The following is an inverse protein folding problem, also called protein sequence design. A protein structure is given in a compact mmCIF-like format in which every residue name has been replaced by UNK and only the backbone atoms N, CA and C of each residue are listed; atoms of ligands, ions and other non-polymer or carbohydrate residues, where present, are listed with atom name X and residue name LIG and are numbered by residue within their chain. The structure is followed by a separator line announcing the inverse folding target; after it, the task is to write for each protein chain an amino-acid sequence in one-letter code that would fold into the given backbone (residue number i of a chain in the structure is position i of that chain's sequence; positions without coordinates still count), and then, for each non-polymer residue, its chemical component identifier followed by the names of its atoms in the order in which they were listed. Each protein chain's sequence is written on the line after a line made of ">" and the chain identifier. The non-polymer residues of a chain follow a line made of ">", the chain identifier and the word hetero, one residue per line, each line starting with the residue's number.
data_IF_664220406943
#
_entry.id   IF_664220406943
#
_cell.length_a   1.000
_cell.length_b   1.000
_cell.length_c   1.000
_cell.angle_alpha   90.00
_cell.angle_beta   90.00
_cell.angle_gamma   90.00
#
_symmetry.space_group_name_H-M   'P 1'
#
loop_
_entity.id
_entity.type
_entity.pdbx_description
1 polymer ?
#
# COMPACT_ATOMS: atom_id res chain seq x y z
N UNK A 1 16.02 17.12 -28.14
CA UNK A 1 14.56 17.63 -27.47
C UNK A 1 14.21 16.86 -26.45
N UNK A 2 14.20 17.75 -25.37
CA UNK A 2 13.20 16.83 -24.29
C UNK A 2 12.41 17.90 -23.75
N UNK A 3 11.15 17.76 -24.11
CA UNK A 3 9.79 18.10 -22.92
C UNK A 3 8.87 17.84 -24.04
N UNK A 4 8.03 16.71 -23.52
CA UNK A 4 6.25 16.49 -24.19
C UNK A 4 5.99 15.11 -23.00
N UNK A 5 5.14 15.58 -21.99
CA UNK A 5 4.32 16.54 -21.40
C UNK A 5 3.09 15.56 -21.32
N UNK A 6 2.84 15.51 -19.76
CA UNK A 6 1.61 14.60 -19.55
C UNK A 6 1.48 13.32 -18.75
N UNK A 7 2.83 13.23 -18.16
CA UNK A 7 2.53 12.62 -16.96
C UNK A 7 2.36 13.61 -15.68
N UNK A 8 2.80 13.05 -14.18
CA UNK A 8 2.96 13.64 -13.21
C UNK A 8 3.82 14.80 -13.29
N UNK A 9 3.61 15.89 -12.67
CA UNK A 9 4.90 17.01 -12.73
C UNK A 9 5.78 16.88 -11.82
N UNK A 10 7.19 17.35 -11.71
CA UNK A 10 8.42 16.64 -10.82
C UNK A 10 7.95 16.95 -9.26
N UNK A 11 7.21 18.37 -8.92
CA UNK A 11 6.54 18.52 -7.72
C UNK A 11 5.95 17.21 -7.19
N UNK A 12 4.86 17.21 -8.07
CA UNK A 12 3.52 16.14 -7.87
C UNK A 12 4.85 14.18 -7.68
N UNK A 13 5.80 14.13 -8.52
CA UNK A 13 6.42 13.13 -8.48
C UNK A 13 6.93 13.21 -6.84
N UNK A 14 7.41 14.17 -6.79
CA UNK A 14 7.98 14.09 -5.06
C UNK A 14 7.31 13.49 -4.19
N UNK A 15 6.19 14.69 -4.39
CA UNK A 15 5.10 13.95 -2.89
C UNK A 15 4.65 12.74 -3.45
N UNK A 16 4.57 12.16 -4.20
CA UNK A 16 4.06 10.56 -4.36
C UNK A 16 5.09 9.55 -4.50
N UNK A 17 6.44 9.89 -3.94
CA UNK A 17 7.63 9.44 -3.46
C UNK A 17 7.96 8.55 -4.99
N UNK A 18 7.57 8.96 -6.48
CA UNK A 18 8.28 8.37 -7.29
C UNK A 18 8.94 9.53 -8.21
N UNK A 19 10.14 10.69 -7.48
CA UNK A 19 11.21 11.26 -8.29
C UNK A 19 12.58 10.23 -8.32
N UNK A 20 12.66 10.11 -9.53
CA UNK A 20 14.10 9.14 -9.80
C UNK A 20 13.31 7.71 -10.03
N UNK A 21 12.30 7.48 -10.13
CA UNK A 21 11.79 6.28 -10.32
C UNK A 21 11.18 5.82 -11.54
N UNK A 22 11.09 4.83 -12.19
CA UNK A 22 10.39 4.18 -13.62
C UNK A 22 9.90 3.11 -13.20
N UNK A 23 8.80 2.57 -14.06
CA UNK A 23 8.07 1.39 -14.18
C UNK A 23 8.58 -0.31 -13.63
N UNK A 24 9.83 0.02 -13.82
CA UNK A 24 10.84 -1.10 -13.89
C UNK A 24 11.09 -1.51 -12.38
N UNK A 25 11.32 -0.12 -11.44
CA UNK A 25 11.31 -0.35 -10.27
C UNK A 25 10.41 -1.11 -8.94
N UNK A 26 9.45 -1.07 -9.95
CA UNK A 26 8.12 -1.52 -9.28
C UNK A 26 7.58 -3.21 -9.31
N UNK A 27 7.59 -3.59 -8.96
CA UNK A 27 7.24 -5.39 -8.92
C UNK A 27 5.65 -5.37 -9.82
N UNK A 28 4.98 -4.48 -9.26
CA UNK A 28 3.51 -4.34 -10.03
C UNK A 28 3.42 -3.85 -11.27
N UNK A 29 4.32 -3.10 -11.69
CA UNK A 29 4.35 -2.55 -13.18
C UNK A 29 5.25 -3.02 -14.06
N UNK A 30 6.66 -3.82 -13.59
CA UNK A 30 8.07 -4.40 -14.36
C UNK A 30 7.42 -5.57 -14.99
N UNK A 31 7.41 -5.24 -16.75
CA UNK A 31 7.09 -6.21 -17.63
C UNK A 31 8.44 -6.96 -18.18
N UNK A 32 8.63 -8.36 -17.59
CA UNK A 32 9.48 -9.13 -18.59
C UNK A 32 10.24 -8.76 -19.42
N UNK A 33 8.82 -8.62 -20.51
CA UNK A 33 9.42 -8.04 -21.87
C UNK A 33 10.44 -6.86 -21.76
N UNK A 34 9.66 -5.76 -20.54
CA UNK A 34 10.40 -4.08 -21.24
C UNK A 34 9.64 -3.48 -21.28
N UNK A 35 8.31 -3.92 -22.15
CA UNK A 35 7.26 -3.03 -22.35
C UNK A 35 6.55 -2.38 -21.77
N UNK A 36 6.51 -1.26 -21.93
CA UNK A 36 5.42 -0.30 -21.24
C UNK A 36 5.37 0.66 -21.82
N UNK A 37 5.19 1.09 -23.23
CA UNK A 37 4.58 1.50 -24.76
C UNK A 37 2.81 0.35 -24.76
N UNK A 38 2.08 1.42 -25.27
CA UNK A 38 1.21 0.95 -25.71
C UNK A 38 0.93 0.72 -27.09
N UNK A 39 0.74 -0.61 -28.01
CA UNK A 39 0.65 -0.67 -29.06
C UNK A 39 -0.11 0.23 -30.13
N UNK A 40 -1.40 1.05 -29.03
CA UNK A 40 -2.07 1.82 -30.33
C UNK A 40 -1.46 3.05 -30.05
N UNK A 41 -0.65 3.82 -30.05
CA UNK A 41 -0.18 4.78 -30.00
C UNK A 41 -0.63 5.94 -29.05
N UNK A 42 -1.37 5.65 -27.83
CA UNK A 42 -1.79 6.06 -26.84
C UNK A 42 -0.86 6.41 -25.67
N UNK A 43 0.14 7.19 -24.94
CA UNK A 43 0.57 7.66 -24.20
C UNK A 43 0.26 7.48 -22.84
N UNK A 44 0.62 6.58 -22.17
CA UNK A 44 0.24 7.38 -20.66
C UNK A 44 0.29 8.60 -20.27
N UNK A 45 1.15 9.41 -20.61
CA UNK A 45 1.20 11.05 -20.70
C UNK A 45 -0.24 11.45 -20.72
N UNK A 46 -0.84 11.44 -22.05
CA UNK A 46 -2.04 11.60 -22.51
C UNK A 46 -3.46 10.92 -21.78
N UNK A 47 -3.21 9.90 -21.44
CA UNK A 47 -4.38 9.13 -20.39
C UNK A 47 -4.33 9.68 -19.03
N UNK A 48 -3.32 10.20 -18.08
CA UNK A 48 -3.03 10.66 -17.17
C UNK A 48 -4.21 12.15 -17.64
N UNK A 49 -3.74 12.82 -18.35
CA UNK A 49 -4.34 13.68 -18.06
C UNK A 49 -5.60 14.13 -18.44
N UNK A 50 -6.15 13.02 -19.10
CA UNK A 50 -7.73 12.98 -19.63
C UNK A 50 -8.21 12.33 -18.26
N UNK A 51 -8.05 11.24 -17.81
CA UNK A 51 -8.20 10.72 -15.84
C UNK A 51 -8.28 11.90 -15.21
N UNK A 52 -7.00 12.65 -15.16
CA UNK A 52 -7.70 13.88 -14.19
C UNK A 52 -8.67 15.01 -14.39
N UNK A 53 -8.46 14.92 -15.93
CA UNK A 53 -9.89 15.90 -16.33
C UNK A 53 -11.17 15.34 -15.73
N UNK A 54 -11.57 13.89 -16.16
CA UNK A 54 -12.24 13.17 -15.94
C UNK A 54 -13.01 13.27 -14.19
N UNK A 55 -11.84 13.22 -13.64
CA UNK A 55 -12.00 13.20 -12.32
C UNK A 55 -12.85 14.41 -11.79
N UNK A 56 -12.18 16.02 -12.12
CA UNK A 56 -12.37 16.79 -12.13
C UNK A 56 -13.76 17.16 -12.48
N UNK A 57 -14.25 16.89 -13.93
CA UNK A 57 -15.32 16.74 -13.97
C UNK A 57 -16.60 15.95 -13.43
N UNK A 58 -16.38 14.69 -12.84
CA UNK A 58 -16.75 14.28 -11.98
C UNK A 58 -17.33 14.72 -10.21
N UNK A 59 -16.36 16.37 -10.28
CA UNK A 59 -16.20 16.62 -8.83
C UNK A 59 -15.26 16.55 -7.46
N UNK A 60 -14.32 16.00 -8.17
CA UNK A 60 -13.52 15.37 -7.30
C UNK A 60 -12.31 17.10 -7.14
N UNK A 61 -12.08 17.22 -5.72
CA UNK A 61 -10.87 18.26 -5.42
C UNK A 61 -9.86 18.08 -6.28
N UNK A 62 -9.03 19.12 -6.46
CA UNK A 62 -7.24 18.50 -6.36
C UNK A 62 -6.75 18.05 -4.88
N UNK A 63 -7.00 18.05 -4.10
CA UNK A 63 -6.95 17.16 -2.91
C UNK A 63 -6.99 15.77 -3.34
N UNK A 64 -8.64 15.50 -3.26
CA UNK A 64 -9.19 14.05 -3.37
C UNK A 64 -8.30 13.50 -4.50
N UNK A 65 -8.09 13.99 -5.39
CA UNK A 65 -7.90 13.97 -6.96
C UNK A 65 -6.51 13.38 -6.26
N UNK A 66 -4.96 14.04 -5.47
CA UNK A 66 -3.99 13.63 -5.01
C UNK A 66 -4.22 12.57 -4.16
N UNK A 67 -5.17 12.63 -3.25
CA UNK A 67 -5.29 10.98 -2.43
C UNK A 67 -5.49 10.00 -3.35
N UNK A 68 -6.53 9.76 -4.18
CA UNK A 68 -6.25 8.61 -5.37
C UNK A 68 -4.63 8.17 -6.24
N UNK A 69 -4.20 9.47 -6.49
CA UNK A 69 -2.70 9.33 -6.59
C UNK A 69 -1.64 8.31 -5.40
N UNK A 70 -1.85 9.20 -4.70
CA UNK A 70 -1.36 8.60 -3.04
C UNK A 70 -1.63 7.49 -2.88
N UNK A 71 -2.48 6.68 -2.75
CA UNK A 71 -3.11 5.38 -3.11
C UNK A 71 -2.43 4.32 -3.79
N UNK A 72 -2.68 4.57 -4.91
CA UNK A 72 -2.04 4.19 -6.14
C UNK A 72 -0.19 4.24 -5.84
N UNK A 73 -0.10 5.06 -5.50
CA UNK A 73 1.75 5.50 -5.30
C UNK A 73 2.07 4.39 -4.16
N UNK A 74 1.26 4.21 -3.26
CA UNK A 74 1.43 3.78 -2.08
C UNK A 74 1.59 2.20 -1.88
N UNK A 75 0.55 1.73 -3.42
CA UNK A 75 0.03 0.51 -3.72
C UNK A 75 1.41 0.05 -4.57
N UNK A 76 1.55 0.90 -5.09
CA UNK A 76 2.93 0.22 -5.99
C UNK A 76 4.07 -0.06 -5.01
N UNK A 77 4.59 0.81 -3.83
CA UNK A 77 5.51 0.94 -3.30
C UNK A 77 5.43 -0.59 -1.90
N UNK A 78 4.09 -0.46 -2.01
CA UNK A 78 3.92 -1.87 -1.07
C UNK A 78 3.91 -3.37 -1.88
N UNK A 79 4.15 -3.20 -3.12
CA UNK A 79 4.52 -4.35 -4.18
C UNK A 79 5.57 -4.55 -3.99
N UNK A 80 6.84 -3.44 -3.92
CA UNK A 80 8.22 -3.91 -3.41
C UNK A 80 8.64 -4.64 -2.22
N UNK A 81 7.48 -4.48 -0.84
CA UNK A 81 7.87 -5.07 0.37
C UNK A 81 7.80 -6.77 0.24
N UNK A 82 9.16 -7.16 0.52
CA UNK A 82 9.32 -8.30 0.59
C UNK A 82 9.39 -9.21 2.31
N UNK A 83 8.78 -10.45 2.00
CA UNK A 83 8.75 -11.12 3.35
C UNK A 83 9.61 -11.61 3.91
N UNK A 84 10.03 -12.39 5.08
CA UNK A 84 10.98 -13.47 5.52
C UNK A 84 10.41 -14.26 6.47
N UNK A 85 10.40 -15.64 6.53
CA UNK A 85 10.06 -16.79 7.39
C UNK A 85 11.34 -16.48 9.10
N UNK A 86 10.34 -16.33 9.66
CA UNK A 86 11.10 -16.39 11.16
C UNK A 86 10.75 -17.77 11.82
N UNK A 87 11.84 -18.69 12.09
CA UNK A 87 11.70 -19.85 12.37
C UNK A 87 12.04 -20.07 14.21
N UNK A 88 11.16 -20.18 14.62
CA UNK A 88 11.66 -20.45 16.49
C UNK A 88 12.52 -21.45 16.62
N UNK A 89 13.71 -21.76 16.91
CA UNK A 89 14.79 -22.55 16.91
C UNK A 89 14.60 -23.04 18.20
N UNK A 90 13.79 -23.16 19.27
CA UNK A 90 13.40 -23.63 20.38
C UNK A 90 12.80 -25.02 19.84
N UNK A 91 13.01 -25.39 20.75
CA UNK A 91 12.73 -27.50 21.01
C UNK A 91 11.50 -27.35 22.43
N UNK A 92 10.55 -26.26 22.03
CA UNK A 92 9.48 -26.52 22.37
C UNK A 92 8.18 -26.28 21.71
N UNK A 93 6.71 -26.60 22.79
CA UNK A 93 5.63 -26.72 21.84
C UNK A 93 4.98 -25.83 21.83
N UNK A 94 5.85 -24.41 21.81
CA UNK A 94 5.01 -22.97 21.16
C UNK A 94 5.74 -22.11 20.53
N UNK A 95 6.69 -22.65 19.47
CA UNK A 95 7.31 -22.02 18.28
C UNK A 95 6.73 -22.17 16.85
N UNK A 96 5.79 -21.29 17.02
CA UNK A 96 5.05 -21.28 15.29
C UNK A 96 6.34 -20.33 14.66
N UNK A 97 5.90 -20.82 13.35
CA UNK A 97 6.83 -20.27 12.53
C UNK A 97 6.08 -19.05 11.84
N UNK A 98 6.26 -18.21 11.67
CA UNK A 98 5.76 -16.95 11.29
C UNK A 98 6.58 -15.95 10.19
N UNK A 99 5.31 -15.75 9.20
CA UNK A 99 5.65 -14.50 8.29
C UNK A 99 5.71 -13.25 8.61
N UNK A 100 7.12 -12.26 8.61
CA UNK A 100 7.01 -11.06 9.13
C UNK A 100 7.91 -9.87 7.64
N UNK A 101 7.62 -8.96 8.01
CA UNK A 101 8.25 -8.20 6.31
C UNK A 101 9.55 -8.24 6.75
N UNK A 102 10.65 -8.12 5.52
CA UNK A 102 11.58 -8.08 5.33
C UNK A 102 12.59 -6.95 5.64
N UNK A 103 12.48 -6.57 6.97
CA UNK A 103 13.57 -5.30 7.49
C UNK A 103 14.96 -5.17 6.93
N UNK A 104 15.06 -5.69 6.75
CA UNK A 104 16.51 -5.93 6.22
C UNK A 104 17.26 -5.52 4.82
N UNK A 105 16.20 -5.59 4.27
CA UNK A 105 16.68 -5.57 2.35
C UNK A 105 16.12 -4.22 2.32
N UNK A 106 17.08 -3.21 2.18
CA UNK A 106 17.37 -1.63 1.53
C UNK A 106 15.96 -1.25 0.55
N UNK A 107 15.90 -2.48 -0.57
CA UNK A 107 14.40 -1.98 -0.91
C UNK A 107 13.11 -2.36 -0.30
N UNK A 108 13.09 -3.08 0.38
CA UNK A 108 11.89 -3.62 1.24
C UNK A 108 11.84 -2.53 1.84
N UNK A 109 12.75 -2.07 2.89
CA UNK A 109 12.46 -1.28 3.97
C UNK A 109 12.07 0.16 3.01
N UNK A 110 13.02 0.56 2.40
CA UNK A 110 12.93 2.15 2.07
C UNK A 110 10.80 2.02 1.11
N UNK A 111 10.54 1.32 0.19
CA UNK A 111 9.20 0.83 -0.30
C UNK A 111 8.24 1.19 1.21
N UNK A 112 8.34 0.05 1.97
CA UNK A 112 7.58 0.39 3.00
C UNK A 112 7.11 1.03 3.39
N UNK A 113 8.42 2.42 3.62
CA UNK A 113 8.50 3.68 4.75
C UNK A 113 8.18 4.25 3.84
N UNK A 114 7.78 4.82 2.26
CA UNK A 114 7.04 4.95 1.23
C UNK A 114 5.67 4.89 1.37
N UNK A 115 5.44 3.27 1.46
CA UNK A 115 3.78 3.16 1.29
C UNK A 115 3.14 3.67 2.82
N UNK A 116 3.71 3.25 3.80
CA UNK A 116 3.23 4.07 5.06
C UNK A 116 3.09 5.29 5.14
N UNK A 117 4.04 6.43 4.37
CA UNK A 117 3.69 7.88 4.51
C UNK A 117 2.70 8.25 3.27
N UNK A 118 2.33 7.16 2.40
CA UNK A 118 1.23 7.45 1.53
C UNK A 118 -0.15 7.09 2.22
N UNK A 119 0.08 6.15 2.36
CA UNK A 119 -1.37 5.60 3.09
C UNK A 119 -1.81 6.23 4.50
N UNK A 120 -0.59 6.26 5.35
CA UNK A 120 -0.99 7.36 6.30
C UNK A 120 -1.21 6.30 7.47
N UNK A 121 -0.23 4.83 7.23
CA UNK A 121 -0.59 4.29 7.99
C UNK A 121 1.10 3.98 8.81
N UNK A 122 0.74 3.11 10.06
CA UNK A 122 2.30 3.24 11.07
C UNK A 122 2.34 1.61 10.60
N UNK A 123 3.98 1.72 9.83
CA UNK A 123 4.46 0.17 9.95
C UNK A 123 4.30 -0.92 10.46
N UNK A 124 3.78 -0.99 12.15
CA UNK A 124 3.37 -2.39 12.61
C UNK A 124 1.66 -2.17 12.16
N UNK A 125 1.31 -1.92 12.29
CA UNK A 125 -0.58 -1.55 11.90
C UNK A 125 -0.18 -2.10 10.33
N UNK A 126 0.32 -2.28 9.81
CA UNK A 126 0.56 -2.48 8.00
C UNK A 126 1.62 -3.80 8.27
N UNK A 127 2.35 -3.96 9.28
CA UNK A 127 2.56 -5.41 9.43
C UNK A 127 1.73 -6.28 9.68
N UNK A 128 1.25 -5.87 10.78
CA UNK A 128 -0.15 -6.57 11.25
C UNK A 128 -0.95 -7.25 10.36
N UNK A 129 -1.58 -6.45 9.89
CA UNK A 129 -2.48 -6.40 8.64
C UNK A 129 -2.15 -7.20 7.56
N UNK A 130 -0.52 -7.59 7.13
CA UNK A 130 -0.06 -8.28 5.72
C UNK A 130 0.22 -9.60 6.49
N UNK A 131 0.39 -9.76 7.60
CA UNK A 131 0.96 -11.36 8.18
C UNK A 131 0.34 -12.00 9.12
N UNK A 132 -1.18 -11.28 9.34
CA UNK A 132 -1.61 -11.99 10.79
C UNK A 132 -3.18 -11.82 9.94
N UNK A 133 -4.21 -13.19 9.83
CA UNK A 133 -5.40 -13.41 9.45
C UNK A 133 -6.37 -13.42 10.28
N UNK A 134 -7.41 -12.27 11.42
CA UNK A 134 -8.04 -12.96 12.45
C UNK A 134 -8.99 -14.14 12.09
N UNK A 135 -9.50 -15.33 12.38
CA UNK A 135 -10.23 -16.05 11.72
C UNK A 135 -11.31 -16.22 12.83
N UNK A 136 -12.38 -15.34 13.46
CA UNK A 136 -13.24 -15.68 13.75
C UNK A 136 -14.59 -16.52 13.75
N UNK A 137 -13.98 -18.10 13.87
CA UNK A 137 -14.35 -19.40 14.58
C UNK A 137 -15.79 -19.21 15.30
N UNK A 138 -16.95 -19.39 14.96
CA UNK A 138 -18.11 -19.31 15.57
C UNK A 138 -17.80 -20.52 16.94
N UNK A 139 -17.52 -20.22 17.97
CA UNK A 139 -17.31 -21.08 19.50
C UNK A 139 -15.88 -20.37 19.86
N UNK A 140 -15.26 -19.20 20.26
CA UNK A 140 -14.46 -19.04 21.05
C UNK A 140 -13.34 -18.64 19.82
N UNK A 141 -12.91 -17.59 19.85
CA UNK A 141 -12.10 -16.74 18.59
C UNK A 141 -10.83 -18.07 18.72
N UNK A 142 -10.47 -17.61 17.78
CA UNK A 142 -9.03 -18.21 17.15
C UNK A 142 -8.24 -17.45 16.44
N UNK A 143 -7.31 -16.51 16.73
CA UNK A 143 -6.67 -15.53 15.80
C UNK A 143 -5.57 -16.87 14.87
N UNK A 144 -5.36 -16.59 13.97
CA UNK A 144 -4.52 -17.07 12.71
C UNK A 144 -3.34 -16.65 12.19
N UNK A 145 -2.23 -16.71 13.21
CA UNK A 145 -1.44 -15.85 12.40
C UNK A 145 -0.80 -16.69 11.11
N UNK A 146 -0.79 -16.09 9.71
CA UNK A 146 -0.28 -16.54 8.54
C UNK A 146 1.08 -17.61 8.89
N UNK A 147 0.51 -18.66 8.90
CA UNK A 147 1.78 -19.32 9.82
C UNK A 147 1.33 -19.66 11.22
N UNK A 148 0.55 -20.93 11.55
CA UNK A 148 0.28 -21.36 13.10
C UNK A 148 -0.49 -20.65 13.99
N UNK A 149 -1.38 -22.10 14.11
CA UNK A 149 -3.13 -21.10 14.78
C UNK A 149 -2.21 -21.17 16.19
N UNK A 150 -3.19 -20.13 17.12
CA UNK A 150 -3.72 -20.46 18.50
C UNK A 150 -2.86 -18.72 19.13
N UNK A 151 -4.20 -17.89 18.89
CA UNK A 151 -4.34 -16.90 20.28
C UNK A 151 -3.36 -16.59 20.88
N UNK A 152 -3.97 -14.92 21.42
CA UNK A 152 -3.92 -13.86 22.15
C UNK A 152 -4.77 -12.84 22.38
N UNK A 153 -5.90 -12.74 22.96
CA UNK A 153 -6.27 -11.90 23.70
C UNK A 153 -5.96 -10.38 23.98
N UNK A 154 -5.48 -10.05 23.39
CA UNK A 154 -5.20 -8.53 23.57
C UNK A 154 -5.44 -7.45 22.40
N UNK A 155 -5.74 -7.57 20.93
CA UNK A 155 -6.04 -6.71 20.25
C UNK A 155 -7.70 -6.28 19.71
N UNK A 156 -8.21 -6.35 21.23
CA UNK A 156 -9.67 -5.75 20.06
C UNK A 156 -10.04 -4.64 20.93
N UNK A 157 -9.10 -3.72 21.55
CA UNK A 157 -9.71 -2.65 22.18
C UNK A 157 -9.24 -1.69 21.24
N UNK A 158 -7.80 -1.77 20.40
CA UNK A 158 -7.04 -0.78 19.43
C UNK A 158 -8.17 -0.83 17.89
N UNK A 159 -8.73 -2.06 17.33
CA UNK A 159 -9.54 -1.39 15.85
C UNK A 159 -10.41 -0.71 16.41
N UNK A 160 -11.15 -0.41 17.33
CA UNK A 160 -12.21 0.44 17.78
C UNK A 160 -11.83 2.00 17.34
N UNK A 161 -10.47 2.45 17.68
CA UNK A 161 -9.85 3.88 17.53
C UNK A 161 -9.17 3.95 16.26
N UNK A 162 -9.86 3.24 15.37
CA UNK A 162 -8.97 3.73 14.14
C UNK A 162 -10.52 4.13 12.94
N UNK A 163 -11.30 3.95 13.38
CA UNK A 163 -12.91 4.40 12.59
C UNK A 163 -13.06 6.02 13.75
N UNK A 164 -12.44 6.69 14.23
CA UNK A 164 -13.22 7.62 15.40
C UNK A 164 -12.28 9.11 15.33
N UNK A 165 -11.01 8.65 14.29
CA UNK A 165 -10.33 9.60 13.67
C UNK A 165 -10.86 10.70 13.09
N UNK A 166 -10.32 11.96 12.98
CA UNK A 166 -10.81 13.54 12.52
C UNK A 166 -10.49 13.21 10.86
N UNK A 167 -9.85 12.33 10.22
CA UNK A 167 -9.93 12.44 8.70
C UNK A 167 -10.58 11.21 8.09
N UNK A 168 -10.77 10.07 8.68
CA UNK A 168 -11.82 9.14 8.69
C UNK A 168 -13.21 9.37 8.36
N UNK A 169 -13.45 9.64 9.56
CA UNK A 169 -15.02 10.84 9.66
C UNK A 169 -15.33 10.95 8.70
N UNK A 170 -14.43 12.20 8.53
CA UNK A 170 -14.87 12.79 7.17
C UNK A 170 -14.65 12.88 5.47
N UNK A 171 -13.71 11.60 5.56
CA UNK A 171 -13.74 10.41 4.14
C UNK A 171 -15.07 9.96 4.28
N UNK A 172 -15.81 9.12 5.35
CA UNK A 172 -16.84 8.55 5.38
C UNK A 172 -18.14 9.30 5.23
N UNK A 173 -18.22 10.30 5.91
CA UNK A 173 -19.12 11.31 5.76
C UNK A 173 -19.23 12.10 4.11
N UNK A 174 -18.42 11.94 3.31
CA UNK A 174 -18.18 12.47 1.63
C UNK A 174 -18.98 11.24 1.20
N UNK A 175 -18.87 10.02 1.17
CA UNK A 175 -19.28 9.01 0.78
C UNK A 175 -20.72 8.72 0.96
N UNK A 176 -21.39 9.07 1.71
CA UNK A 176 -22.78 9.05 2.42
C UNK A 176 -23.64 10.40 1.95
N UNK A 177 -23.35 11.27 1.26
CA UNK A 177 -23.92 12.37 0.66
C UNK A 177 -23.61 12.18 -1.08
#
# INVERSE_FOLDING_TARGET
>A
GKNKGGGPSREERRLLELDGLTPEHFVLTRSPSGTYGRRDGVTDASTYLELRNALTAVGFTDEERMDVFEIASGLMHLGNATFEEVRSGGSGIDGHDRVVLNRSEEGSRSSLGSACRLLGVNVDDLEAGLTTAVIEAGGGGSSSVAGGGGGRRGSQERVRTYLDGPRSKKALEALLK
#
